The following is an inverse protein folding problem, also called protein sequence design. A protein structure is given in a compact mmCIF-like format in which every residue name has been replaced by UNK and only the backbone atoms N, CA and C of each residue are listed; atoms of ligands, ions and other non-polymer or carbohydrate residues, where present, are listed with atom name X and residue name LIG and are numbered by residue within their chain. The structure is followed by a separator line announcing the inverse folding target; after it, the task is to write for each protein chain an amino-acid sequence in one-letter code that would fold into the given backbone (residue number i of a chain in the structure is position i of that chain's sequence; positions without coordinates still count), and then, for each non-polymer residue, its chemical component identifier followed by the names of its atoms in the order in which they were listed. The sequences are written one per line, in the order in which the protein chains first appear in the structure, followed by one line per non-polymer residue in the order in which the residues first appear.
data_IF_363472275701
#
_entry.id   IF_363472275701
#
_cell.length_a   1.000
_cell.length_b   1.000
_cell.length_c   1.000
_cell.angle_alpha   90.00
_cell.angle_beta   90.00
_cell.angle_gamma   90.00
#
_symmetry.space_group_name_H-M   'P 1'
#
loop_
_entity.id
_entity.type
_entity.pdbx_description
1 polymer ?
#
# COMPACT_ATOMS: atom_id res chain seq x y z
N UNK A 1 -96.64 4.97 -1.88
CA UNK A 1 -95.28 5.68 -1.03
C UNK A 1 -95.06 4.10 -0.35
N UNK A 2 -93.37 3.93 -0.88
CA UNK A 2 -92.28 4.37 -1.87
C UNK A 2 -91.56 3.03 -1.76
N UNK A 3 -90.93 2.81 -3.14
CA UNK A 3 -89.96 1.36 -3.68
C UNK A 3 -88.68 1.98 -2.99
N UNK A 4 -88.22 1.00 -2.29
CA UNK A 4 -86.81 1.11 -2.17
C UNK A 4 -85.75 0.49 -1.94
N UNK A 5 -85.32 1.07 -3.89
CA UNK A 5 -84.38 0.48 -4.43
C UNK A 5 -82.74 -0.04 -3.44
N UNK A 6 -82.85 -0.94 -2.82
CA UNK A 6 -81.35 -1.29 -2.60
C UNK A 6 -80.34 -1.28 -3.94
N UNK A 7 -79.46 -0.66 -3.86
CA UNK A 7 -78.01 -0.64 -5.40
C UNK A 7 -77.26 -1.78 -4.24
N UNK A 8 -76.72 -2.81 -5.14
CA UNK A 8 -75.64 -3.97 -4.83
C UNK A 8 -74.45 -2.83 -4.68
N UNK A 9 -73.96 -2.73 -3.45
CA UNK A 9 -72.71 -1.96 -3.13
C UNK A 9 -71.39 -2.54 -4.50
N UNK A 10 -70.72 -1.75 -5.04
CA UNK A 10 -69.56 -2.04 -6.11
C UNK A 10 -68.35 -2.49 -5.41
N UNK A 11 -68.23 -3.67 -5.43
CA UNK A 11 -67.21 -4.17 -5.18
C UNK A 11 -66.09 -3.13 -6.04
N UNK A 12 -64.63 -3.10 -4.34
CA UNK A 12 -63.51 -2.33 -4.97
C UNK A 12 -62.78 -3.29 -6.27
N UNK A 13 -62.89 -2.92 -7.35
CA UNK A 13 -61.94 -3.35 -8.44
C UNK A 13 -60.87 -3.25 -8.23
N UNK A 14 -59.98 -4.59 -7.67
CA UNK A 14 -58.50 -4.49 -7.44
C UNK A 14 -57.83 -4.52 -8.76
N UNK A 15 -57.36 -3.09 -8.98
CA UNK A 15 -56.52 -2.32 -10.18
C UNK A 15 -55.39 -3.76 -10.48
N UNK A 16 -55.70 -4.81 -11.45
CA UNK A 16 -54.54 -5.67 -11.46
C UNK A 16 -53.09 -4.61 -12.05
N UNK A 17 -52.07 -5.37 -11.27
CA UNK A 17 -50.72 -4.40 -11.18
C UNK A 17 -50.02 -4.70 -12.46
N UNK A 18 -50.35 -3.90 -13.56
CA UNK A 18 -49.86 -4.24 -14.78
C UNK A 18 -48.17 -4.76 -14.94
N UNK A 19 -47.59 -5.45 -15.21
CA UNK A 19 -46.51 -6.38 -15.01
C UNK A 19 -45.85 -5.75 -15.81
N UNK A 20 -44.75 -5.22 -16.21
CA UNK A 20 -43.49 -4.70 -16.50
C UNK A 20 -43.19 -5.70 -17.56
N UNK A 21 -42.81 -5.55 -18.98
CA UNK A 21 -42.89 -6.82 -19.98
C UNK A 21 -40.86 -6.78 -19.70
N UNK A 22 -40.52 -7.83 -20.11
CA UNK A 22 -39.28 -8.52 -19.54
C UNK A 22 -38.21 -7.69 -20.01
N UNK A 23 -38.49 -6.90 -21.03
CA UNK A 23 -36.98 -6.15 -21.52
C UNK A 23 -37.04 -4.32 -20.53
N UNK A 24 -37.80 -4.26 -20.10
CA UNK A 24 -38.10 -2.97 -18.71
C UNK A 24 -37.12 -3.29 -17.86
N UNK A 25 -38.04 -4.46 -17.41
CA UNK A 25 -37.13 -5.35 -15.84
C UNK A 25 -35.70 -5.11 -16.34
N UNK A 26 -35.26 -6.42 -17.38
CA UNK A 26 -33.85 -6.11 -17.67
C UNK A 26 -32.87 -4.84 -17.91
N UNK A 27 -33.87 -4.00 -18.73
CA UNK A 27 -33.31 -2.52 -18.63
C UNK A 27 -33.04 -1.93 -17.38
N UNK A 28 -34.12 -1.67 -16.12
CA UNK A 28 -33.94 -1.59 -15.09
C UNK A 28 -32.60 -2.43 -13.83
N UNK A 29 -32.86 -3.68 -14.29
CA UNK A 29 -31.47 -4.45 -13.74
C UNK A 29 -30.59 -3.88 -14.23
N UNK A 30 -30.36 -3.75 -15.63
CA UNK A 30 -28.64 -3.13 -15.59
C UNK A 30 -28.31 -1.88 -15.44
N UNK A 31 -29.39 -1.05 -15.27
CA UNK A 31 -29.44 0.44 -14.64
C UNK A 31 -28.75 0.33 -13.60
N UNK A 32 -29.42 -0.20 -11.81
CA UNK A 32 -29.32 -0.39 -11.40
C UNK A 32 -27.52 -1.76 -10.59
N UNK A 33 -27.56 -2.16 -11.74
CA UNK A 33 -26.62 -2.90 -11.51
C UNK A 33 -24.99 -2.10 -12.12
N UNK A 34 -25.40 -1.00 -12.73
CA UNK A 34 -24.42 -0.12 -13.29
C UNK A 34 -24.16 0.94 -12.29
N UNK A 35 -25.29 1.47 -11.47
CA UNK A 35 -24.99 2.41 -10.33
C UNK A 35 -24.76 1.45 -9.01
N UNK A 36 -25.21 0.17 -8.81
CA UNK A 36 -24.38 -0.09 -7.87
C UNK A 36 -22.65 -0.52 -8.06
N UNK A 37 -22.46 -0.94 -9.41
CA UNK A 37 -20.61 -0.77 -9.87
C UNK A 37 -20.21 0.63 -9.78
N UNK A 38 -20.74 1.48 -9.98
CA UNK A 38 -20.26 3.16 -10.10
C UNK A 38 -20.38 3.07 -8.03
N UNK A 39 -21.52 3.13 -7.65
CA UNK A 39 -21.14 3.57 -5.96
C UNK A 39 -19.79 2.22 -5.11
N UNK A 40 -20.16 1.49 -5.85
CA UNK A 40 -18.83 0.58 -4.55
C UNK A 40 -17.31 1.15 -5.60
N UNK A 41 -17.13 1.36 -6.51
CA UNK A 41 -16.07 2.28 -7.10
C UNK A 41 -15.58 3.23 -6.76
N UNK A 42 -17.29 4.18 -6.55
CA UNK A 42 -16.63 5.62 -5.50
C UNK A 42 -16.68 5.29 -4.27
N UNK A 43 -17.12 3.98 -3.73
CA UNK A 43 -16.61 4.26 -1.98
C UNK A 43 -14.96 3.58 -2.19
N UNK A 44 -15.26 2.76 -2.96
CA UNK A 44 -13.36 2.43 -3.33
C UNK A 44 -12.64 3.38 -3.34
N UNK A 45 -12.73 4.34 -4.22
CA UNK A 45 -11.71 5.90 -4.31
C UNK A 45 -11.68 6.70 -3.01
N UNK A 46 -13.26 6.80 -2.09
CA UNK A 46 -12.85 7.81 -1.15
C UNK A 46 -12.17 7.19 -0.03
N UNK A 47 -11.78 5.30 -0.22
CA UNK A 47 -11.26 4.72 1.01
C UNK A 47 -9.66 4.98 0.25
N UNK A 48 -9.70 5.07 -1.14
CA UNK A 48 -8.36 5.38 -2.03
C UNK A 48 -8.09 3.81 -2.30
N UNK A 49 -8.72 2.72 -2.19
CA UNK A 49 -8.64 1.40 -3.00
C UNK A 49 -8.19 1.54 -4.45
N UNK A 50 -7.67 0.89 -4.77
CA UNK A 50 -6.82 0.68 -5.98
C UNK A 50 -8.39 0.56 -7.02
N UNK A 51 -8.70 0.63 -8.34
CA UNK A 51 -9.46 0.13 -9.15
C UNK A 51 -9.76 -0.83 -9.40
N UNK A 52 -11.00 -1.67 -8.97
CA UNK A 52 -11.52 -3.11 -9.19
C UNK A 52 -10.83 -3.95 -10.20
N UNK A 53 -9.96 -4.25 -10.39
CA UNK A 53 -9.10 -5.36 -10.85
C UNK A 53 -7.57 -5.42 -11.69
N UNK A 54 -7.26 -4.10 -10.91
CA UNK A 54 -6.20 -3.27 -11.00
C UNK A 54 -4.99 -3.95 -9.81
N UNK A 55 -4.74 -5.17 -9.67
CA UNK A 55 -3.70 -5.54 -8.34
C UNK A 55 -2.98 -4.04 -8.63
N UNK A 56 -2.16 -3.52 -7.90
CA UNK A 56 -0.93 -2.80 -8.28
C UNK A 56 0.05 -3.60 -8.04
N UNK A 57 0.94 -3.88 -8.89
CA UNK A 57 1.85 -5.32 -8.90
C UNK A 57 2.75 -4.48 -7.62
N UNK A 58 2.94 -6.06 -6.84
CA UNK A 58 3.37 -5.91 -5.08
C UNK A 58 4.27 -4.89 -5.29
N UNK A 59 4.53 -4.34 -3.95
CA UNK A 59 5.78 -3.87 -3.43
C UNK A 59 6.65 -4.34 -3.27
N UNK A 60 6.83 -5.78 -3.28
CA UNK A 60 7.68 -6.65 -3.53
C UNK A 60 7.93 -7.35 -4.42
N UNK A 61 9.12 -7.90 -5.25
CA UNK A 61 10.10 -8.58 -6.32
C UNK A 61 10.37 -9.70 -5.50
N UNK A 62 10.52 -10.92 -5.92
CA UNK A 62 11.35 -11.86 -5.92
C UNK A 62 12.71 -11.55 -6.18
N UNK A 63 13.87 -11.47 -5.44
CA UNK A 63 15.48 -11.69 -5.03
C UNK A 63 16.33 -12.56 -5.29
N UNK A 64 17.37 -13.20 -5.84
CA UNK A 64 17.97 -14.44 -5.99
C UNK A 64 18.89 -14.68 -5.22
N UNK A 65 19.32 -13.75 -4.12
CA UNK A 65 20.54 -13.70 -2.93
C UNK A 65 19.44 -13.38 -1.80
N UNK A 66 18.79 -12.15 -2.08
CA UNK A 66 17.79 -11.86 -0.34
C UNK A 66 16.75 -12.37 -0.65
N UNK A 67 16.26 -13.64 -1.34
CA UNK A 67 15.23 -13.67 -1.22
C UNK A 67 13.93 -13.28 -2.02
N UNK A 68 13.67 -11.82 -1.90
CA UNK A 68 12.94 -10.56 -2.00
C UNK A 68 13.52 -9.42 -1.71
N UNK A 69 13.18 -8.54 -2.02
CA UNK A 69 13.46 -7.21 -1.85
C UNK A 69 12.08 -6.02 -2.59
N UNK A 70 12.44 -4.72 -2.19
CA UNK A 70 11.50 -3.60 -2.73
C UNK A 70 11.57 -3.70 -3.82
N UNK A 71 10.33 -3.24 -4.77
CA UNK A 71 10.21 -3.33 -6.42
C UNK A 71 11.27 -1.71 -6.99
N UNK A 72 12.30 -2.22 -7.31
CA UNK A 72 12.81 -0.68 -7.99
C UNK A 72 11.81 0.13 -8.57
N UNK A 73 11.96 1.28 -8.81
CA UNK A 73 10.73 2.53 -9.21
C UNK A 73 9.72 2.38 -8.61
N UNK A 74 9.19 1.31 -7.75
CA UNK A 74 7.49 1.40 -7.28
C UNK A 74 7.29 2.73 -6.92
N UNK A 75 6.00 3.01 -7.32
CA UNK A 75 4.80 4.47 -6.60
C UNK A 75 4.07 3.81 -6.69
N UNK A 76 2.90 4.13 -5.39
CA UNK A 76 1.47 3.88 -5.48
C UNK A 76 1.55 2.98 -3.90
N UNK A 77 0.50 2.70 -3.81
CA UNK A 77 -0.43 2.52 -2.57
C UNK A 77 -0.05 0.65 -2.48
N UNK A 78 0.43 0.58 -1.17
CA UNK A 78 0.83 -0.56 -0.79
C UNK A 78 0.09 -1.53 0.45
N UNK A 79 -0.94 -2.63 0.45
CA UNK A 79 -1.06 -3.13 1.92
C UNK A 79 -0.03 -3.03 2.85
N UNK A 80 -0.06 -2.74 4.28
CA UNK A 80 1.16 -2.31 4.89
C UNK A 80 1.21 -4.12 6.04
N UNK A 81 0.16 -4.65 5.11
CA UNK A 81 0.18 -5.86 5.85
C UNK A 81 -0.72 -6.09 7.17
N UNK A 82 -0.94 -5.50 7.71
CA UNK A 82 -1.86 -4.89 9.04
C UNK A 82 -3.21 -4.38 8.57
N UNK A 83 -3.47 -4.20 7.55
CA UNK A 83 -5.16 -3.50 7.41
C UNK A 83 -4.91 -2.41 7.00
N UNK A 84 -3.80 -1.61 6.54
CA UNK A 84 -3.90 -0.44 6.34
C UNK A 84 -2.85 0.18 5.22
N UNK A 85 -4.00 1.36 4.47
CA UNK A 85 -3.02 0.95 3.27
C UNK A 85 -1.67 2.29 3.73
N UNK A 86 -0.89 1.76 2.33
CA UNK A 86 0.30 3.00 2.96
C UNK A 86 1.13 3.44 1.39
N UNK A 87 0.72 4.81 1.34
CA UNK A 87 1.51 5.39 0.06
C UNK A 87 3.05 5.23 0.14
N UNK A 88 3.73 4.55 -0.71
CA UNK A 88 4.77 4.23 -1.11
C UNK A 88 5.77 4.57 -2.42
N UNK A 89 6.82 5.17 -2.14
CA UNK A 89 7.89 5.52 -3.24
C UNK A 89 8.57 4.51 -2.97
N UNK A 90 9.33 3.53 -3.88
CA UNK A 90 10.64 3.35 -3.39
C UNK A 90 11.78 3.25 -5.09
N UNK A 91 12.77 4.24 -4.77
CA UNK A 91 13.66 4.53 -5.72
C UNK A 91 14.47 3.56 -6.48
N UNK A 92 14.88 3.72 -7.75
CA UNK A 92 15.81 2.68 -9.05
C UNK A 92 16.37 1.78 -8.34
N UNK A 93 16.93 2.01 -6.96
CA UNK A 93 17.68 1.07 -6.29
C UNK A 93 17.09 0.24 -5.15
N UNK A 94 16.00 0.49 -5.35
CA UNK A 94 15.25 -0.38 -4.10
C UNK A 94 15.08 0.12 -2.91
N UNK A 95 15.63 1.25 -2.65
CA UNK A 95 15.41 1.90 -1.38
C UNK A 95 14.05 2.68 -1.10
N UNK A 96 13.33 2.99 -0.12
CA UNK A 96 11.93 3.58 0.36
C UNK A 96 12.37 5.12 0.32
N UNK A 97 12.52 5.41 -0.80
CA UNK A 97 13.22 7.15 -0.73
C UNK A 97 13.33 7.50 -1.61
N UNK A 98 13.69 9.06 -2.45
CA UNK A 98 13.64 9.83 -3.64
C UNK A 98 15.07 8.79 -4.06
N UNK A 99 15.10 9.28 -5.13
CA UNK A 99 16.63 8.99 -6.54
C UNK A 99 17.55 9.17 -5.74
N UNK A 100 18.09 8.13 -5.28
CA UNK A 100 20.30 8.64 -4.60
C UNK A 100 21.20 9.28 -5.95
N UNK A 101 21.67 10.20 -5.34
CA UNK A 101 22.52 11.05 -6.39
C UNK A 101 24.01 9.97 -6.25
N UNK A 102 24.51 9.42 -7.64
CA UNK A 102 25.66 9.19 -7.75
C UNK A 102 25.91 10.06 -9.25
N UNK A 103 27.66 10.67 -8.67
CA UNK A 103 28.73 10.16 -7.40
C UNK A 103 27.90 10.99 -6.62
N UNK A 104 28.24 10.91 -4.86
CA UNK A 104 28.50 11.90 -4.11
C UNK A 104 28.70 13.02 -3.48
N UNK A 105 27.69 13.80 -4.12
CA UNK A 105 28.09 15.71 -4.37
C UNK A 105 28.97 16.03 -3.19
N UNK A 106 30.21 17.28 -3.58
CA UNK A 106 31.19 17.21 -2.42
C UNK A 106 30.11 17.76 -1.47
N UNK A 107 31.24 17.69 -0.05
CA UNK A 107 30.32 18.01 1.53
C UNK A 107 29.08 17.73 1.52
N UNK A 108 28.64 16.64 0.58
CA UNK A 108 27.92 15.55 1.65
C UNK A 108 28.11 14.60 2.29
N UNK A 109 27.41 14.76 3.73
CA UNK A 109 27.74 13.28 4.88
C UNK A 109 26.77 12.29 4.35
N UNK A 110 26.58 11.06 3.84
CA UNK A 110 25.76 10.01 3.83
C UNK A 110 25.69 9.29 4.40
N UNK A 111 24.55 8.63 5.45
CA UNK A 111 24.13 7.78 5.90
C UNK A 111 23.24 6.68 5.70
N UNK A 112 23.33 5.36 5.76
CA UNK A 112 22.52 4.57 5.13
C UNK A 112 22.16 3.54 6.95
N UNK A 113 20.21 3.78 6.99
CA UNK A 113 19.50 3.18 7.76
C UNK A 113 19.38 1.73 7.57
N UNK A 114 19.58 1.16 7.94
CA UNK A 114 19.49 -0.39 7.73
C UNK A 114 18.83 -1.15 8.78
N UNK A 115 17.83 -2.09 8.10
CA UNK A 115 17.01 -2.47 9.36
C UNK A 115 15.42 -3.13 8.53
N UNK A 116 14.69 -3.92 9.27
CA UNK A 116 13.46 -4.44 9.01
C UNK A 116 12.43 -3.51 8.62
N UNK A 117 11.12 -3.76 9.00
CA UNK A 117 9.78 -2.97 8.95
C UNK A 117 9.88 -1.82 9.93
N UNK A 118 10.24 -1.53 11.23
CA UNK A 118 10.73 -0.40 11.60
C UNK A 118 11.50 0.91 11.09
N UNK A 119 12.43 0.19 10.60
CA UNK A 119 13.40 1.04 9.86
C UNK A 119 12.62 1.31 8.27
N UNK A 120 12.26 0.62 7.73
CA UNK A 120 10.98 0.80 6.20
C UNK A 120 9.98 1.62 6.83
N UNK A 121 9.89 2.17 7.68
CA UNK A 121 9.02 2.92 8.76
C UNK A 121 7.28 2.44 8.76
N UNK A 122 7.76 1.56 9.68
CA UNK A 122 6.26 0.78 10.26
C UNK A 122 5.50 1.59 10.50
N UNK A 123 4.08 1.87 10.54
CA UNK A 123 3.02 3.16 10.86
C UNK A 123 3.52 4.30 9.98
N UNK A 124 4.27 4.33 9.22
CA UNK A 124 4.42 5.80 8.29
C UNK A 124 3.66 5.60 7.05
N UNK A 125 2.65 6.29 6.69
CA UNK A 125 2.04 6.39 5.55
C UNK A 125 2.58 6.83 4.36
N UNK A 126 3.65 7.92 4.54
CA UNK A 126 4.44 7.99 3.34
C UNK A 126 5.68 8.29 3.88
N UNK A 127 6.41 8.46 2.77
CA UNK A 127 8.00 8.11 3.32
C UNK A 127 8.70 9.41 3.73
N UNK A 128 8.67 10.33 3.80
CA UNK A 128 8.61 11.51 4.87
C UNK A 128 8.39 11.60 6.04
N UNK A 129 7.39 10.47 6.42
CA UNK A 129 7.34 9.81 7.97
C UNK A 129 8.32 8.67 8.56
N UNK A 130 8.64 8.33 7.66
CA UNK A 130 9.36 6.79 8.55
C UNK A 130 10.80 8.15 8.67
N UNK A 131 11.52 7.42 9.82
CA UNK A 131 12.21 8.04 11.11
C UNK A 131 13.82 8.19 9.86
N UNK A 132 14.30 7.52 9.57
CA UNK A 132 15.28 7.32 8.60
C UNK A 132 14.93 9.16 7.27
N UNK A 133 13.97 9.41 7.01
CA UNK A 133 13.41 10.56 6.18
C UNK A 133 13.39 11.72 7.45
N UNK A 134 12.95 11.49 8.68
CA UNK A 134 12.74 12.23 9.62
C UNK A 134 14.15 12.79 10.09
N UNK A 135 15.32 11.57 10.39
CA UNK A 135 16.37 11.87 10.49
C UNK A 135 17.32 13.40 9.72
N UNK A 136 16.68 12.95 8.52
CA UNK A 136 17.74 13.80 7.46
C UNK A 136 17.05 15.61 7.82
N UNK A 137 15.53 14.87 7.74
CA UNK A 137 14.99 16.59 7.94
C UNK A 137 15.01 16.97 9.10
N UNK A 138 15.93 17.03 10.07
CA UNK A 138 16.42 17.52 11.24
C UNK A 138 17.92 17.96 11.18
N UNK A 139 18.42 17.54 10.01
CA UNK A 139 19.94 18.25 9.57
C UNK A 139 18.87 19.50 8.71
N UNK A 140 18.43 19.59 8.05
CA UNK A 140 17.90 20.96 7.51
C UNK A 140 18.29 22.10 7.78
N UNK A 141 19.27 22.91 7.20
CA UNK A 141 19.82 24.15 7.20
C UNK A 141 21.39 24.04 8.72
N UNK A 142 21.33 22.86 8.76
CA UNK A 142 22.49 22.58 9.66
C UNK A 142 23.79 22.37 8.84
N UNK A 143 23.75 21.33 7.53
CA UNK A 143 24.49 20.68 6.98
C UNK A 143 24.17 20.17 5.62
N UNK A 144 24.71 19.83 4.73
CA UNK A 144 24.31 18.73 3.80
C UNK A 144 24.50 17.36 4.09
N UNK A 145 23.23 16.38 4.90
CA UNK A 145 23.16 15.38 4.91
C UNK A 145 22.06 14.60 4.20
N UNK A 146 22.60 12.86 3.46
CA UNK A 146 21.40 12.15 2.93
C UNK A 146 21.27 10.95 3.71
N UNK A 147 20.30 10.80 3.82
CA UNK A 147 19.90 9.61 4.80
C UNK A 147 19.48 8.93 3.61
N UNK A 148 19.40 7.51 3.98
CA UNK A 148 19.05 6.43 2.76
C UNK A 148 18.38 5.51 3.91
N UNK A 149 16.81 5.38 3.09
CA UNK A 149 15.96 4.65 4.01
C UNK A 149 16.05 3.42 2.78
N UNK A 150 16.89 2.42 4.26
CA UNK A 150 17.45 0.75 3.43
C UNK A 150 16.64 -0.01 4.22
N UNK A 151 15.47 0.41 4.46
CA UNK A 151 14.90 -0.53 5.65
C UNK A 151 13.79 -1.67 4.74
N UNK A 152 13.65 -2.77 4.49
CA UNK A 152 12.73 -3.56 3.85
C UNK A 152 12.00 -4.47 5.12
N UNK A 153 10.63 -4.69 5.23
CA UNK A 153 9.96 -5.16 6.12
C UNK A 153 10.28 -6.74 5.79
N UNK A 154 10.51 -7.66 7.28
CA UNK A 154 10.57 -9.28 7.10
C UNK A 154 12.42 -9.22 6.92
N UNK A 155 13.42 -8.11 6.83
CA UNK A 155 14.31 -8.45 6.68
C UNK A 155 15.46 -8.62 7.81
N UNK A 156 16.39 -9.09 7.79
CA UNK A 156 17.34 -9.73 9.06
C UNK A 156 18.86 -8.78 8.62
N UNK A 157 19.69 -9.01 9.43
CA UNK A 157 20.78 -8.06 9.75
C UNK A 157 21.61 -8.64 8.13
N UNK A 158 21.29 -10.52 7.70
CA UNK A 158 22.00 -11.29 6.72
C UNK A 158 21.42 -10.19 5.54
N UNK A 159 19.98 -9.93 5.13
CA UNK A 159 19.80 -9.56 3.68
C UNK A 159 20.32 -8.36 4.14
N UNK A 160 20.55 -7.35 4.98
CA UNK A 160 20.70 -6.40 5.32
C UNK A 160 22.28 -5.78 4.67
N UNK A 161 23.36 -7.02 5.24
CA UNK A 161 24.54 -6.69 4.70
C UNK A 161 24.65 -7.59 3.64
N UNK A 162 23.68 -8.11 3.00
CA UNK A 162 23.49 -8.14 1.29
C UNK A 162 23.30 -7.59 0.34
N UNK A 163 22.65 -6.70 1.02
CA UNK A 163 21.79 -5.29 0.22
C UNK A 163 23.18 -4.40 0.48
N UNK A 164 24.02 -4.62 1.14
CA UNK A 164 25.37 -3.44 1.74
C UNK A 164 25.92 -3.68 0.14
N UNK A 165 26.52 -4.88 0.13
CA UNK A 165 27.14 -5.20 -0.95
C UNK A 165 26.95 -5.21 -2.00
N UNK A 166 25.51 -5.27 -2.43
CA UNK A 166 24.78 -5.36 -3.42
C UNK A 166 24.26 -3.73 -4.13
N UNK A 167 23.62 -3.59 -3.02
CA UNK A 167 22.50 -2.53 -3.78
C UNK A 167 23.43 -0.92 -3.00
N UNK A 168 23.97 -0.79 -2.42
CA UNK A 168 24.51 0.44 -1.37
C UNK A 168 25.78 0.45 -1.54
N UNK A 169 27.04 -0.62 -2.10
CA UNK A 169 28.38 -0.70 -1.88
C UNK A 169 29.11 0.82 -2.81
N UNK A 170 28.45 1.31 -4.11
CA UNK A 170 28.50 2.13 -4.35
C UNK A 170 28.67 4.05 -4.21
N UNK A 171 27.52 3.04 -2.95
CA UNK A 171 26.97 4.70 -2.39
C UNK A 171 27.60 6.02 -1.61
N UNK A 172 28.73 5.77 -1.09
CA UNK A 172 30.13 6.21 -1.10
C UNK A 172 29.39 6.60 0.85
N UNK A 173 29.26 5.85 1.15
CA UNK A 173 28.74 5.95 2.73
C UNK A 173 29.84 6.38 3.65
N UNK A 174 29.04 7.45 4.47
CA UNK A 174 30.54 8.17 5.37
C UNK A 174 29.61 7.42 7.16
N UNK A 175 28.57 6.90 7.02
CA UNK A 175 27.78 5.76 8.23
C UNK A 175 26.81 5.21 8.19
N UNK A 176 26.74 3.95 8.66
CA UNK A 176 25.65 3.23 9.26
C UNK A 176 24.94 3.07 10.17
N UNK A 177 23.43 3.09 10.45
CA UNK A 177 22.77 2.82 11.43
C UNK A 177 22.00 1.57 11.38
N UNK A 178 22.28 0.88 12.01
CA UNK A 178 22.01 -0.65 12.05
C UNK A 178 20.44 -0.54 13.11
N UNK A 179 19.74 -1.74 12.52
CA UNK A 179 18.46 -1.75 13.56
C UNK A 179 18.13 -2.82 12.83
N UNK A 180 18.28 -3.89 13.99
CA UNK A 180 17.56 -5.45 13.76
C UNK A 180 18.11 -5.64 14.91
N UNK A 181 16.56 -7.11 15.08
CA UNK A 181 16.51 -7.41 16.12
C UNK A 181 15.17 -8.54 16.20
N UNK A 182 14.24 -7.90 15.45
CA UNK A 182 13.08 -9.00 15.97
C UNK A 182 13.22 -9.96 14.75
N UNK A 183 13.39 -9.76 13.95
CA UNK A 183 13.68 -10.75 12.82
C UNK A 183 14.51 -11.91 12.99
N UNK A 184 15.76 -11.13 13.24
CA UNK A 184 16.73 -11.76 13.16
C UNK A 184 16.59 -13.12 14.95
N UNK A 185 15.61 -12.47 15.56
CA UNK A 185 15.52 -13.62 17.23
C UNK A 185 14.62 -14.28 16.58
N UNK A 186 13.35 -13.69 15.73
CA UNK A 186 12.49 -14.66 15.20
C UNK A 186 12.68 -15.94 14.78
N UNK A 187 13.78 -15.33 13.42
CA UNK A 187 14.43 -16.59 12.58
C UNK A 187 15.65 -17.46 13.21
N UNK A 188 16.09 -17.06 14.11
CA UNK A 188 17.34 -18.29 15.10
C UNK A 188 16.50 -18.71 16.16
N UNK A 189 15.53 -18.24 16.72
CA UNK A 189 15.21 -19.31 17.85
C UNK A 189 13.96 -19.84 17.10
N UNK A 190 13.42 -19.78 15.96
CA UNK A 190 12.74 -20.99 15.44
C UNK A 190 13.20 -22.63 15.35
N UNK A 191 12.86 -23.60 15.69
CA UNK A 191 13.73 -24.51 16.23
C UNK A 191 14.05 -25.46 14.82
N UNK A 192 12.68 -24.62 13.99
CA UNK A 192 13.21 -25.26 12.42
C UNK A 192 14.52 -24.52 11.83
N UNK A 193 15.66 -24.05 12.27
CA UNK A 193 16.15 -23.31 11.94
C UNK A 193 17.77 -23.10 12.95
N UNK A 194 17.11 -24.87 13.60
CA UNK A 194 18.50 -24.87 14.88
C UNK A 194 19.50 -25.59 14.62
N UNK A 195 20.05 -25.85 13.52
CA UNK A 195 20.75 -26.66 12.70
C UNK A 195 22.27 -26.24 12.01
#
# INVERSE_FOLDING_TARGET
MNEGTGQPAKEPRTAGRRRLPRRRKLAYALVCLGLLGAGLEGYARLRGEPPLGVAPGGLFVAHPRLGYALRPGFRGRSHSGFGVWIQVSVNERGQRDAPLVLPKPPGVFRIACLGGSTTFGFGARRNDEAWPNRLEATYAGRGRVDVVNAGVHGWTLRQSLLNLDEGLRDAELDALVVLHAHNDLYENLDPAYAD
#
